data_IF_563740551910
#
_entry.id   IF_563740551910
#
_cell.length_a   1.000
_cell.length_b   1.000
_cell.length_c   1.000
_cell.angle_alpha   90.00
_cell.angle_beta   90.00
_cell.angle_gamma   90.00
#
_symmetry.space_group_name_H-M   'P 1'
#
loop_
_entity.id
_entity.type
_entity.pdbx_description
1 polymer ?
#
# COMPACT_ATOMS: atom_id res chain seq x y z
N UNK A 1 -15.34 -10.62 5.50
CA UNK A 1 -14.69 -9.71 4.61
C UNK A 1 -14.13 -10.34 3.44
N UNK A 2 -14.71 -9.44 2.42
CA UNK A 2 -14.42 -10.12 1.30
C UNK A 2 -12.44 -9.59 0.45
N UNK A 3 -11.70 -10.92 0.34
CA UNK A 3 -10.51 -10.63 -0.47
C UNK A 3 -10.48 -9.66 -1.32
N UNK A 4 -9.42 -8.78 -1.41
CA UNK A 4 -8.44 -8.50 -2.20
C UNK A 4 -6.97 -8.29 -1.90
N UNK A 5 -6.89 -9.82 -2.38
CA UNK A 5 -5.33 -10.31 -2.68
C UNK A 5 -3.71 -8.62 -1.83
N UNK A 6 -3.37 -9.28 -0.88
CA UNK A 6 -2.89 -10.22 -0.29
C UNK A 6 -2.31 -9.58 1.19
N UNK A 7 -2.50 -10.84 2.23
CA UNK A 7 -1.89 -11.51 3.07
C UNK A 7 -0.78 -11.98 2.43
N UNK A 8 0.25 -11.59 2.54
CA UNK A 8 1.89 -12.57 2.97
C UNK A 8 2.08 -12.11 4.05
N UNK A 9 1.68 -12.13 4.99
CA UNK A 9 2.84 -12.36 6.48
C UNK A 9 3.61 -13.12 5.85
N UNK A 10 5.25 -12.88 6.39
CA UNK A 10 6.36 -13.42 5.92
C UNK A 10 7.01 -12.69 4.88
N UNK A 11 7.77 -11.74 4.94
CA UNK A 11 8.98 -11.55 3.97
C UNK A 11 9.77 -12.67 3.23
N UNK A 12 9.82 -12.74 1.91
CA UNK A 12 10.87 -12.84 1.27
C UNK A 12 10.60 -12.22 -0.25
N UNK A 13 11.78 -11.85 -0.80
CA UNK A 13 11.76 -11.36 -2.02
C UNK A 13 11.28 -12.22 -3.21
N UNK A 14 10.97 -13.11 -3.01
CA UNK A 14 11.10 -14.30 -4.30
C UNK A 14 9.31 -14.34 -5.13
N UNK A 15 8.70 -13.55 -4.59
CA UNK A 15 7.13 -13.39 -4.98
C UNK A 15 7.00 -12.37 -5.67
N UNK A 16 7.62 -11.70 -5.99
CA UNK A 16 7.80 -10.32 -7.25
C UNK A 16 8.09 -10.78 -8.77
N UNK A 17 7.94 -12.48 -8.81
CA UNK A 17 8.39 -12.77 -9.91
C UNK A 17 7.09 -12.97 -11.22
N UNK A 18 7.30 -12.22 -12.04
CA UNK A 18 6.93 -12.21 -13.12
C UNK A 18 5.50 -11.98 -14.10
N UNK A 19 5.44 -10.63 -13.99
CA UNK A 19 4.23 -10.23 -14.87
C UNK A 19 5.25 -9.15 -16.05
N UNK A 20 5.82 -10.03 -16.50
CA UNK A 20 6.60 -9.83 -17.90
C UNK A 20 5.50 -8.68 -19.14
N UNK A 21 6.08 -8.16 -19.48
CA UNK A 21 5.53 -7.22 -20.64
C UNK A 21 3.93 -6.64 -19.97
N UNK A 22 4.55 -5.23 -19.19
CA UNK A 22 3.62 -4.43 -19.10
C UNK A 22 3.98 -2.53 -19.73
N UNK A 23 2.67 -2.20 -20.04
CA UNK A 23 3.23 -0.66 -20.43
C UNK A 23 2.56 0.15 -19.40
N UNK A 24 2.28 -0.52 -18.41
CA UNK A 24 2.13 0.66 -16.98
C UNK A 24 3.07 0.29 -15.88
N UNK A 25 3.22 1.38 -15.10
CA UNK A 25 3.96 0.89 -13.74
C UNK A 25 2.69 0.39 -12.92
N UNK A 26 3.12 -0.82 -11.78
CA UNK A 26 2.33 -1.54 -10.95
C UNK A 26 2.51 -0.84 -9.46
N UNK A 27 1.35 -0.58 -9.13
CA UNK A 27 0.82 -0.11 -7.81
C UNK A 27 0.04 -1.04 -6.83
N UNK A 28 0.77 -1.47 -5.60
CA UNK A 28 0.31 -2.13 -5.07
C UNK A 28 -0.45 -1.56 -3.30
N UNK A 29 -1.48 -1.96 -3.28
CA UNK A 29 -2.71 -0.90 -1.97
C UNK A 29 -3.27 -2.02 -1.21
N UNK A 30 -2.81 -2.11 0.25
CA UNK A 30 -3.41 -2.88 1.46
C UNK A 30 -4.26 -2.36 1.84
N UNK A 31 -5.30 -2.77 1.68
CA UNK A 31 -6.64 -2.02 2.26
C UNK A 31 -7.56 -2.48 4.00
N UNK A 32 -7.50 -1.30 4.29
CA UNK A 32 -7.91 -1.75 5.45
C UNK A 32 -9.78 -0.71 6.41
N UNK A 33 -10.54 -1.40 7.17
CA UNK A 33 -12.30 -0.83 7.01
C UNK A 33 -12.00 0.32 7.91
N UNK A 34 -10.67 0.66 8.50
CA UNK A 34 -10.14 1.62 9.32
C UNK A 34 -9.16 1.74 10.35
N UNK A 35 -8.77 2.97 10.48
CA UNK A 35 -6.91 3.31 11.28
C UNK A 35 -6.90 2.49 12.65
N UNK A 36 -7.69 1.67 13.24
CA UNK A 36 -7.55 1.09 14.34
C UNK A 36 -6.77 -0.19 14.12
N UNK A 37 -8.00 -0.97 12.86
CA UNK A 37 -7.19 -2.31 12.04
C UNK A 37 -5.89 -1.64 11.78
N UNK A 38 -5.80 -1.16 11.12
CA UNK A 38 -4.55 -0.57 10.20
C UNK A 38 -3.15 -0.36 11.30
N UNK A 39 -3.44 0.19 12.71
CA UNK A 39 -2.21 0.60 13.22
C UNK A 39 -1.94 -1.04 13.99
N UNK A 40 -2.75 -2.16 13.84
CA UNK A 40 -2.47 -3.36 14.73
C UNK A 40 -1.29 -4.14 13.21
N UNK A 41 -1.07 -3.44 12.17
CA UNK A 41 -0.75 -4.29 10.76
C UNK A 41 0.77 -3.35 10.49
N UNK A 42 0.64 -1.72 10.93
CA UNK A 42 1.55 -0.81 10.47
C UNK A 42 3.11 -1.31 10.18
N UNK A 43 3.76 -1.98 11.22
CA UNK A 43 4.94 -2.80 11.13
C UNK A 43 5.39 -3.40 10.40
N UNK A 44 3.71 -4.58 9.44
CA UNK A 44 4.12 -5.60 8.28
C UNK A 44 3.86 -5.33 7.03
N UNK A 45 3.23 -3.55 7.16
CA UNK A 45 3.21 -2.93 5.78
C UNK A 45 4.27 -2.98 4.99
N UNK A 46 4.77 -3.15 4.25
CA UNK A 46 5.87 -3.34 3.11
C UNK A 46 6.05 -2.09 2.62
N UNK A 47 7.48 -1.80 2.48
CA UNK A 47 7.90 -0.56 1.92
C UNK A 47 7.77 -1.07 0.45
N UNK A 48 7.64 0.72 -0.26
CA UNK A 48 7.37 0.74 -1.66
C UNK A 48 5.20 0.49 -1.90
N UNK A 49 5.21 0.65 -0.61
CA UNK A 49 3.52 0.17 -1.01
C UNK A 49 2.28 1.26 -0.21
N UNK A 50 1.26 1.44 -1.23
CA UNK A 50 0.16 2.13 -0.43
C UNK A 50 -0.69 1.51 0.63
N UNK A 51 -1.37 2.56 1.40
CA UNK A 51 -2.53 1.88 2.08
C UNK A 51 -3.51 2.87 2.03
N UNK A 52 -4.58 2.06 2.20
CA UNK A 52 -5.97 2.83 1.38
C UNK A 52 -7.32 2.30 2.97
N UNK A 53 -7.68 3.55 3.71
CA UNK A 53 -8.66 2.71 4.99
C UNK A 53 -10.04 3.67 4.44
N UNK A 54 -10.96 2.74 4.62
CA UNK A 54 -12.00 2.87 4.28
C UNK A 54 -13.50 4.21 5.01
N UNK A 55 -12.40 4.24 6.02
CA UNK A 55 -13.00 5.85 6.80
C UNK A 55 -12.61 6.87 6.35
N UNK A 56 -11.27 6.95 5.58
CA UNK A 56 -11.01 8.27 5.17
C UNK A 56 -10.84 7.75 3.50
N UNK A 57 -11.76 7.76 2.45
CA UNK A 57 -11.48 7.27 1.64
C UNK A 57 -11.11 7.76 0.20
N UNK A 58 -10.65 9.24 1.48
CA UNK A 58 -10.38 10.52 -0.24
C UNK A 58 -8.45 10.51 0.21
N UNK A 59 -7.91 9.59 0.95
CA UNK A 59 -6.40 9.60 1.59
C UNK A 59 -5.76 8.15 1.15
N UNK A 60 -4.80 8.04 0.95
CA UNK A 60 -3.56 7.05 0.90
C UNK A 60 -2.36 7.66 1.81
N UNK A 61 -2.02 6.44 2.34
CA UNK A 61 -0.71 6.31 3.39
C UNK A 61 -0.04 5.39 2.02
N UNK A 62 1.50 6.36 2.04
CA UNK A 62 2.67 6.39 1.04
C UNK A 62 3.37 5.84 2.11
N UNK A 63 4.07 4.11 2.08
CA UNK A 63 5.02 3.59 2.59
C UNK A 63 6.32 3.52 1.78
N UNK A 64 7.09 4.58 2.09
CA UNK A 64 8.40 4.84 1.08
C UNK A 64 7.97 6.16 0.00
N UNK A 65 8.98 6.67 -0.57
CA UNK A 65 8.43 7.49 -1.49
C UNK A 65 9.42 8.86 -1.65
N UNK A 66 10.77 8.94 -2.41
CA UNK A 66 11.32 9.86 -2.27
C UNK A 66 10.50 10.86 -3.71
N UNK A 67 9.40 10.53 -4.35
CA UNK A 67 8.54 10.99 -5.13
C UNK A 67 7.59 11.94 -4.01
N UNK A 68 7.47 11.83 -2.86
CA UNK A 68 6.28 12.83 -2.16
C UNK A 68 7.23 13.76 -1.13
N UNK A 69 8.04 13.64 -1.24
CA UNK A 69 9.17 14.73 -0.28
C UNK A 69 9.00 16.00 -1.28
N UNK A 70 7.44 17.09 -0.41
CA UNK A 70 7.47 18.15 -0.73
C UNK A 70 5.93 18.49 0.37
N UNK A 71 5.88 19.85 0.53
CA UNK A 71 4.81 20.30 0.95
C UNK A 71 3.52 20.25 0.11
N UNK A 72 1.81 20.12 0.71
CA UNK A 72 0.98 20.34 -0.24
C UNK A 72 1.14 21.78 -0.52
N UNK A 73 0.47 21.52 -1.70
CA UNK A 73 0.30 22.84 -2.43
C UNK A 73 -1.32 22.99 -1.89
N UNK A 74 -1.74 24.49 -1.90
CA UNK A 74 -3.42 24.66 -1.54
C UNK A 74 -3.56 25.22 -2.97
N UNK A 75 -4.81 23.58 -3.14
CA UNK A 75 -5.24 23.82 -4.61
C UNK A 75 -5.63 25.43 -4.92
#
# INVERSE_FOLDING_TARGET
>A
MQELLVHSSTKTPERYTHVSNRTAELIYVTAFLNRVEFRKWASEVAWETEVWIADTPVHLIHFNGAKFLGAYKDE
#
